data_IF_019086771893
#
_entry.id   IF_019086771893
#
_cell.length_a   1.000
_cell.length_b   1.000
_cell.length_c   1.000
_cell.angle_alpha   90.00
_cell.angle_beta   90.00
_cell.angle_gamma   90.00
#
_symmetry.space_group_name_H-M   'P 1'
#
loop_
_entity.id
_entity.type
_entity.pdbx_description
1 polymer ?
#
# COMPACT_ATOMS: atom_id res chain seq x y z
N UNK A 1 7.05 9.38 6.26
CA UNK A 1 6.11 8.56 7.41
C UNK A 1 5.10 8.38 7.26
N UNK A 2 4.53 7.56 7.76
CA UNK A 2 3.48 6.83 7.91
C UNK A 2 2.94 7.02 9.47
N UNK A 3 1.95 7.44 9.52
CA UNK A 3 1.43 7.48 10.94
C UNK A 3 0.38 5.52 10.85
N UNK A 4 0.56 4.98 11.42
CA UNK A 4 -0.33 3.87 11.72
C UNK A 4 -1.77 3.93 12.80
N UNK A 5 -2.98 3.77 12.00
CA UNK A 5 -4.10 3.70 13.26
C UNK A 5 -4.51 2.58 14.21
N UNK A 6 -3.41 2.38 15.11
CA UNK A 6 -3.25 1.01 15.76
C UNK A 6 -4.81 1.13 16.68
N UNK A 7 -5.61 1.53 16.29
CA UNK A 7 -6.59 2.06 17.46
C UNK A 7 -7.73 1.17 16.72
N UNK A 8 -7.90 1.73 15.81
CA UNK A 8 -8.99 2.01 14.59
C UNK A 8 -8.55 0.63 13.90
N UNK A 9 -7.57 0.36 13.46
CA UNK A 9 -7.53 -0.80 12.45
C UNK A 9 -6.02 -1.80 13.46
N UNK A 10 -6.27 -2.51 14.47
CA UNK A 10 -5.26 -2.98 15.12
C UNK A 10 -4.82 -4.37 14.60
N UNK A 11 -5.73 -5.22 13.82
CA UNK A 11 -5.56 -6.48 13.13
C UNK A 11 -4.28 -6.01 11.86
N UNK A 12 -5.43 -4.89 11.03
CA UNK A 12 -4.53 -4.53 10.20
C UNK A 12 -3.02 -3.60 10.60
N UNK A 13 -2.72 -3.20 11.18
CA UNK A 13 -2.14 -2.66 12.01
C UNK A 13 -0.48 -3.31 12.39
N UNK A 14 -1.23 -4.87 12.91
CA UNK A 14 -0.55 -6.00 13.58
C UNK A 14 0.12 -6.53 12.18
N UNK A 15 -0.59 -7.19 11.44
CA UNK A 15 -0.30 -7.39 10.14
C UNK A 15 0.81 -6.97 9.15
N UNK A 16 0.93 -5.82 9.13
CA UNK A 16 1.75 -4.84 8.65
C UNK A 16 2.89 -5.02 9.36
N UNK A 17 2.70 -4.64 10.57
CA UNK A 17 3.80 -4.18 11.51
C UNK A 17 4.84 -5.58 11.63
N UNK A 18 4.12 -6.56 11.76
CA UNK A 18 4.90 -8.22 11.52
C UNK A 18 5.71 -8.49 9.89
N UNK A 19 5.26 -7.74 9.25
CA UNK A 19 5.99 -8.11 7.83
C UNK A 19 7.05 -6.90 7.94
N UNK A 20 6.77 -5.46 8.21
CA UNK A 20 8.08 -4.94 8.13
C UNK A 20 9.12 -5.26 9.18
N UNK A 21 9.06 -6.05 10.63
CA UNK A 21 9.96 -6.44 11.36
C UNK A 21 10.21 -7.56 10.70
N UNK A 22 9.90 -8.48 9.76
CA UNK A 22 10.35 -9.19 8.85
C UNK A 22 11.46 -8.71 7.59
N UNK A 23 10.79 -7.69 7.81
CA UNK A 23 12.13 -6.87 6.66
C UNK A 23 11.33 -7.60 4.90
N UNK A 24 10.21 -7.82 5.17
CA UNK A 24 9.33 -8.24 4.19
C UNK A 24 9.04 -7.31 3.08
N UNK A 25 9.12 -5.78 2.90
CA UNK A 25 9.20 -4.50 2.24
C UNK A 25 10.40 -4.21 2.18
N UNK A 26 11.68 -4.48 2.31
CA UNK A 26 12.87 -4.26 2.03
C UNK A 26 13.01 -4.32 0.56
N UNK A 27 13.11 -3.49 -0.44
CA UNK A 27 14.15 -3.94 -1.63
C UNK A 27 12.84 -4.46 -2.94
N UNK A 28 11.46 -4.17 -2.18
CA UNK A 28 10.30 -3.75 -3.15
C UNK A 28 10.00 -2.54 -3.90
N UNK A 29 9.05 -2.51 -4.86
CA UNK A 29 8.88 -1.61 -5.37
C UNK A 29 7.34 -1.18 -5.95
N UNK A 30 6.76 0.05 -5.66
CA UNK A 30 5.60 0.25 -6.33
C UNK A 30 5.40 -0.27 -7.57
N UNK A 31 4.80 -1.35 -7.69
CA UNK A 31 4.47 -1.52 -9.65
C UNK A 31 2.99 -1.45 -9.77
N UNK A 32 2.54 -0.62 -9.86
CA UNK A 32 1.19 -0.36 -10.09
C UNK A 32 1.22 1.64 -9.41
N UNK A 33 1.71 2.72 -10.54
CA UNK A 33 0.94 4.21 -10.06
C UNK A 33 0.24 4.52 -10.81
N UNK A 34 -0.62 5.14 -10.64
CA UNK A 34 -2.00 5.88 -11.60
C UNK A 34 -2.08 7.61 -11.13
N UNK A 35 -1.79 8.47 -12.17
CA UNK A 35 -1.35 9.78 -11.49
C UNK A 35 -3.48 9.79 -10.75
N UNK A 36 -3.86 10.79 -10.34
CA UNK A 36 -4.78 11.09 -9.89
C UNK A 36 -5.43 10.20 -9.27
N UNK A 37 -4.83 9.16 -8.61
CA UNK A 37 -5.82 7.67 -7.81
C UNK A 37 -4.52 7.42 -6.98
N UNK A 38 -3.74 6.84 -6.73
CA UNK A 38 -3.18 5.81 -6.09
C UNK A 38 -1.08 5.36 -6.58
N UNK A 39 -0.55 5.00 -5.34
CA UNK A 39 0.48 4.59 -5.64
C UNK A 39 0.63 2.92 -4.73
N UNK A 40 0.78 2.03 -5.54
CA UNK A 40 0.42 0.18 -4.53
C UNK A 40 1.89 -0.01 -4.78
N UNK A 41 2.26 -1.03 -3.80
CA UNK A 41 3.36 -1.61 -3.71
C UNK A 41 3.12 -2.97 -2.62
N UNK A 42 4.12 -3.36 -2.00
CA UNK A 42 4.52 -4.81 -0.86
C UNK A 42 3.94 -5.97 -1.96
N UNK A 43 3.96 -6.07 -2.67
CA UNK A 43 3.91 -7.47 -3.51
C UNK A 43 5.30 -8.02 -3.37
N UNK A 44 5.40 -9.08 -3.17
CA UNK A 44 7.46 -9.65 -3.23
C UNK A 44 7.32 -10.08 -4.40
N UNK A 45 6.95 -10.30 -5.58
CA UNK A 45 7.11 -10.71 -6.91
C UNK A 45 7.55 -9.00 -7.07
N UNK A 46 7.48 -8.01 -6.73
CA UNK A 46 8.39 -6.48 -7.31
C UNK A 46 9.34 -6.37 -6.55
N UNK A 47 10.18 -7.38 -6.00
CA UNK A 47 11.44 -7.32 -6.25
C UNK A 47 12.50 -7.02 -7.11
N UNK A 48 12.10 -7.81 -8.30
CA UNK A 48 12.18 -7.40 -9.28
C UNK A 48 11.14 -6.50 -9.95
N UNK A 49 11.36 -5.41 -10.59
CA UNK A 49 10.69 -4.00 -11.04
C UNK A 49 10.02 -4.46 -12.45
N UNK A 50 10.65 -5.99 -12.75
CA UNK A 50 10.19 -5.83 -14.51
C UNK A 50 9.26 -7.08 -14.47
N UNK A 51 8.87 -7.83 -13.09
CA UNK A 51 8.56 -9.16 -13.08
C UNK A 51 7.25 -9.33 -13.77
N UNK A 52 6.41 -9.92 -14.58
CA UNK A 52 5.39 -9.92 -14.65
C UNK A 52 4.37 -10.65 -13.61
N UNK A 53 4.56 -11.25 -12.59
CA UNK A 53 4.39 -11.81 -11.08
C UNK A 53 3.62 -10.40 -10.98
N UNK A 54 4.32 -9.09 -10.81
CA UNK A 54 4.10 -8.33 -9.72
C UNK A 54 2.78 -7.70 -9.80
N UNK A 55 1.72 -7.67 -8.58
CA UNK A 55 0.82 -7.30 -8.50
C UNK A 55 0.12 -8.98 -8.34
N UNK A 56 0.94 -10.31 -8.14
CA UNK A 56 -0.06 -11.10 -7.70
C UNK A 56 0.14 -12.01 -6.83
N UNK A 57 1.12 -11.42 -6.03
CA UNK A 57 1.51 -12.24 -4.68
C UNK A 57 1.60 -11.67 -3.55
N UNK A 58 1.42 -12.17 -2.14
CA UNK A 58 1.20 -11.76 -1.25
C UNK A 58 2.21 -12.28 0.31
N UNK A 59 1.86 -12.26 1.34
CA UNK A 59 2.90 -12.91 2.28
C UNK A 59 2.88 -14.57 2.81
N UNK A 60 2.35 -15.05 2.32
CA UNK A 60 1.47 -16.66 2.21
C UNK A 60 0.55 -16.59 3.40
N UNK A 61 -0.43 -15.90 3.15
CA UNK A 61 -1.65 -15.82 3.68
C UNK A 61 -1.82 -14.55 3.36
N UNK A 62 -3.53 -14.66 3.86
CA UNK A 62 -4.31 -13.78 4.02
C UNK A 62 -5.01 -13.20 5.57
N UNK A 63 -5.71 -12.07 5.02
CA UNK A 63 -5.74 -11.65 6.95
C UNK A 63 -7.65 -11.20 6.60
N UNK A 64 -9.10 -11.30 6.87
CA UNK A 64 -9.73 -10.63 7.22
C UNK A 64 -10.04 -9.08 6.53
N UNK A 65 -11.11 -8.75 6.20
CA UNK A 65 -11.62 -7.84 6.40
C UNK A 65 -11.90 -7.03 7.68
N UNK A 66 -10.79 -5.92 8.22
CA UNK A 66 -10.85 -5.29 9.57
C UNK A 66 -12.92 -4.81 9.47
N UNK A 67 -13.77 -5.00 10.13
CA UNK A 67 -14.80 -4.08 10.25
C UNK A 67 -14.08 -2.53 10.61
N UNK A 68 -13.87 -2.22 11.51
CA UNK A 68 -13.60 -1.27 11.93
C UNK A 68 -12.73 -0.07 11.15
N UNK A 69 -11.86 -0.97 10.10
CA UNK A 69 -10.94 -0.28 9.25
C UNK A 69 -12.06 -0.05 8.33
N UNK A 70 -12.63 -0.92 7.89
CA UNK A 70 -13.60 -1.03 6.80
C UNK A 70 -14.42 0.85 6.63
N UNK A 71 -14.76 0.99 8.24
CA UNK A 71 -15.28 2.07 8.58
C UNK A 71 -14.54 3.70 8.13
N UNK A 72 -13.18 3.69 7.87
CA UNK A 72 -12.44 4.88 7.92
C UNK A 72 -12.71 4.99 6.36
N UNK A 73 -12.71 6.31 5.98
CA UNK A 73 -12.89 7.59 4.40
C UNK A 73 -11.59 6.89 3.48
N UNK A 74 -11.47 7.24 2.22
CA UNK A 74 -10.51 7.53 1.33
C UNK A 74 -10.71 8.95 1.01
N UNK A 75 -10.87 9.48 1.84
CA UNK A 75 -11.50 11.27 2.32
C UNK A 75 -10.68 12.05 1.57
N UNK A 76 -9.29 11.86 2.10
CA UNK A 76 -8.33 12.75 1.51
C UNK A 76 -7.13 12.53 0.80
N UNK A 77 -6.35 12.82 0.32
CA UNK A 77 -4.58 12.40 -0.20
C UNK A 77 -3.64 11.88 0.79
N UNK A 78 -3.23 10.92 0.67
CA UNK A 78 -2.49 10.22 1.59
C UNK A 78 -3.08 9.06 2.07
N UNK A 79 -3.97 8.68 2.48
CA UNK A 79 -4.82 7.33 2.99
C UNK A 79 -4.06 6.06 2.55
N UNK A 80 -3.72 5.88 3.57
CA UNK A 80 -2.81 4.47 3.60
C UNK A 80 -4.18 3.26 3.75
N UNK A 81 -3.87 2.45 2.99
CA UNK A 81 -5.19 1.31 2.48
C UNK A 81 -4.67 0.05 2.23
N UNK A 82 -4.99 -1.16 2.38
CA UNK A 82 -4.97 -2.32 1.89
C UNK A 82 -5.20 -2.40 0.80
N UNK A 83 -4.62 -2.90 -0.26
CA UNK A 83 -5.43 -3.54 -1.31
C UNK A 83 -5.27 -4.87 -1.08
N UNK A 84 -6.60 -5.42 -2.39
CA UNK A 84 -7.23 -6.88 -2.09
C UNK A 84 -8.01 -7.08 -3.52
N UNK A 85 -8.41 -8.21 -3.16
CA UNK A 85 -8.74 -8.79 -4.47
C UNK A 85 -10.43 -9.44 -4.63
N UNK A 86 -10.75 -8.61 -3.88
CA UNK A 86 -12.14 -9.12 -3.09
C UNK A 86 -12.19 -9.43 -1.65
N UNK A 87 -13.28 -9.16 -0.39
CA UNK A 87 -13.41 -9.80 0.22
C UNK A 87 -12.11 -10.68 0.98
N UNK A 88 -11.83 -10.06 2.28
CA UNK A 88 -10.87 -11.35 3.29
C UNK A 88 -9.75 -11.92 2.29
N UNK A 89 -9.10 -11.02 1.48
CA UNK A 89 -7.95 -11.02 0.60
C UNK A 89 -6.67 -10.43 0.93
N UNK A 90 -6.90 -9.50 1.42
CA UNK A 90 -5.87 -8.56 1.90
C UNK A 90 -4.50 -10.24 2.72
N UNK A 91 -3.29 -9.13 1.92
CA UNK A 91 -1.81 -9.56 2.55
C UNK A 91 -0.91 -8.79 2.94
N UNK A 92 -0.22 -8.32 1.75
CA UNK A 92 1.10 -7.55 1.75
C UNK A 92 1.02 -6.12 0.97
N UNK A 93 -0.04 -6.39 0.02
CA UNK A 93 -0.10 -5.30 -0.78
C UNK A 93 -0.59 -4.13 -0.04
N UNK A 94 -0.05 -3.07 -0.37
CA UNK A 94 -0.83 -1.82 0.05
C UNK A 94 -0.83 -0.31 -0.84
N UNK A 95 -1.67 0.33 -1.01
CA UNK A 95 -2.05 1.48 -1.72
C UNK A 95 -1.76 3.05 -0.72
N UNK A 96 -1.09 4.15 -1.35
CA UNK A 96 -1.18 5.37 -0.89
C UNK A 96 -1.88 5.99 -2.12
N UNK A 97 -3.11 6.86 -1.34
CA UNK A 97 -4.22 7.76 -2.22
C UNK A 97 -3.03 9.10 -2.69
N UNK A 98 -3.55 9.52 -3.58
CA UNK A 98 -2.54 10.99 -3.85
C UNK A 98 -4.27 11.81 -3.56
N UNK A 99 -5.33 11.49 -4.37
CA UNK A 99 -6.75 11.94 -4.50
C UNK A 99 -7.84 11.57 -3.47
N UNK A 100 -8.65 12.22 -3.32
CA UNK A 100 -10.18 11.32 -2.43
C UNK A 100 -10.54 10.35 -3.56
N UNK A 101 -10.45 9.23 -2.83
CA UNK A 101 -11.12 7.63 -3.70
C UNK A 101 -12.22 6.78 -2.67
N UNK A 102 -13.29 8.05 -3.05
CA UNK A 102 -14.86 7.92 -1.88
C UNK A 102 -14.97 6.40 -2.58
N UNK A 103 -15.40 5.73 -3.94
CA UNK A 103 -15.28 4.58 -4.17
C UNK A 103 -14.82 3.69 -3.53
N UNK A 104 -13.55 3.30 -2.96
CA UNK A 104 -13.02 2.75 -2.29
C UNK A 104 -13.23 2.43 -0.94
N UNK A 105 -14.41 3.04 -0.29
CA UNK A 105 -15.01 3.20 0.60
C UNK A 105 -15.66 1.81 1.11
N UNK A 106 -15.28 1.11 2.37
CA UNK A 106 -16.34 0.05 2.28
C UNK A 106 -15.77 -1.31 2.03
N UNK A 107 -14.40 -1.05 0.76
CA UNK A 107 -14.05 -2.45 0.46
C UNK A 107 -12.31 -2.24 0.61
N UNK A 108 -11.74 -1.32 1.45
CA UNK A 108 -10.70 -1.46 1.83
C UNK A 108 -10.28 -0.76 3.20
N UNK A 109 -9.31 -1.90 3.62
CA UNK A 109 -9.46 -1.49 5.25
C UNK A 109 -8.11 -0.37 5.12
N UNK A 110 -8.82 0.53 5.54
CA UNK A 110 -7.80 1.63 5.85
C UNK A 110 -7.41 1.86 7.13
N UNK A 111 -5.27 2.19 7.52
CA UNK A 111 -5.06 1.04 8.44
C UNK A 111 -3.99 2.36 8.93
N UNK A 112 -4.20 3.87 8.29
CA UNK A 112 -3.05 4.98 8.09
C UNK A 112 -2.87 6.09 7.36
N UNK A 113 -1.80 6.90 7.61
CA UNK A 113 -1.60 8.21 6.49
C UNK A 113 -0.52 8.33 6.60
N UNK A 114 -0.28 9.16 5.71
CA UNK A 114 0.86 10.05 5.34
C UNK A 114 1.17 11.17 6.43
N UNK A 115 2.18 11.06 7.37
CA UNK A 115 2.16 12.28 8.16
C UNK A 115 3.58 12.76 7.60
N UNK A 116 4.08 12.56 7.22
CA UNK A 116 5.48 13.46 6.51
C UNK A 116 5.89 12.92 5.41
N UNK A 117 6.08 13.48 4.18
CA UNK A 117 6.60 12.82 3.13
C UNK A 117 5.82 12.84 1.69
N UNK A 118 4.86 13.40 1.57
CA UNK A 118 3.68 13.58 0.58
C UNK A 118 4.35 13.77 -0.24
N UNK A 119 5.32 15.06 -0.28
CA UNK A 119 6.23 15.13 -1.59
C UNK A 119 7.11 13.94 -2.60
N UNK A 120 7.26 13.14 -1.29
CA UNK A 120 8.21 11.90 -2.25
C UNK A 120 6.75 11.10 -2.98
N UNK A 121 5.27 10.99 -2.25
CA UNK A 121 4.08 10.15 -3.03
C UNK A 121 3.73 10.85 -4.23
N UNK A 122 3.89 12.13 -4.34
CA UNK A 122 3.39 13.12 -5.18
C UNK A 122 4.61 12.75 -6.74
N UNK A 123 6.17 12.34 -5.88
CA UNK A 123 7.13 12.64 -7.26
C UNK A 123 6.86 11.00 -7.22
N UNK A 124 6.41 9.80 -7.18
CA UNK A 124 6.50 8.94 -7.51
C UNK A 124 5.10 8.50 -8.42
N UNK A 125 4.33 9.13 -7.89
CA UNK A 125 2.38 9.17 -8.71
C UNK A 125 3.11 10.09 -10.13
N UNK A 126 4.01 11.15 -10.65
CA UNK A 126 4.30 11.70 -11.79
C UNK A 126 5.22 11.38 -12.07
N UNK A 127 5.71 10.03 -12.03
CA UNK A 127 7.22 8.90 -12.51
C UNK A 127 6.35 8.63 -14.25
N UNK A 128 7.18 8.44 -14.52
CA UNK A 128 7.06 8.12 -16.06
C UNK A 128 6.72 6.40 -16.32
N UNK A 129 5.26 5.95 -16.91
CA UNK A 129 4.67 4.88 -16.53
C UNK A 129 4.74 4.03 -18.46
N UNK A 130 4.87 2.57 -18.37
CA UNK A 130 4.87 1.74 -19.05
C UNK A 130 3.74 1.33 -18.83
N UNK A 131 2.95 0.66 -20.14
CA UNK A 131 1.55 0.04 -20.17
C UNK A 131 1.30 -1.07 -19.19
N UNK A 132 0.20 -0.85 -18.33
CA UNK A 132 -0.10 -1.52 -17.04
C UNK A 132 0.02 -1.11 -16.03
N UNK A 133 0.38 0.42 -16.06
CA UNK A 133 0.39 1.33 -14.65
C UNK A 133 2.37 1.11 -14.38
N UNK A 134 2.70 0.70 -14.69
CA UNK A 134 4.47 0.39 -14.24
C UNK A 134 4.92 1.48 -14.52
N UNK A 135 5.49 1.87 -13.33
CA UNK A 135 6.86 2.42 -13.33
C UNK A 135 7.57 2.13 -14.17
N UNK A 136 7.93 3.29 -15.63
CA UNK A 136 9.19 3.08 -16.29
C UNK A 136 10.57 3.21 -15.95
N UNK A 137 10.43 3.82 -14.67
CA UNK A 137 12.03 3.62 -13.89
C UNK A 137 11.79 3.27 -12.50
N UNK A 138 12.58 2.21 -11.72
CA UNK A 138 12.02 1.56 -10.82
C UNK A 138 11.79 2.49 -9.49
N UNK A 139 10.78 2.51 -8.96
CA UNK A 139 10.48 3.01 -7.45
C UNK A 139 10.38 1.96 -6.70
N UNK A 140 11.63 2.03 -5.66
CA UNK A 140 11.68 1.50 -4.85
C UNK A 140 11.72 1.53 -3.22
N UNK A 141 11.16 0.67 -2.43
CA UNK A 141 11.43 0.73 -0.98
C UNK A 141 12.63 0.23 -0.32
N UNK A 142 13.17 1.47 -0.23
CA UNK A 142 14.96 0.94 -0.09
C UNK A 142 14.50 0.08 1.40
N UNK A 143 13.99 0.63 2.73
CA UNK A 143 13.89 -0.10 3.93
C UNK A 143 12.55 0.43 4.15
N UNK A 144 12.08 -0.48 5.50
CA UNK A 144 10.93 0.23 5.78
C UNK A 144 11.07 -0.26 7.66
N UNK A 145 11.09 0.69 8.74
CA UNK A 145 10.95 0.60 9.76
C UNK A 145 9.90 0.83 10.63
N UNK A 146 9.78 0.27 11.71
CA UNK A 146 8.90 1.03 12.64
C UNK A 146 9.66 1.77 14.06
N UNK A 147 8.98 3.00 13.68
CA UNK A 147 9.16 4.34 14.67
C UNK A 147 8.11 3.86 16.08
N UNK A 148 8.56 3.97 17.27
CA UNK A 148 7.59 4.18 18.48
C UNK A 148 7.56 5.40 19.04
#
# INVERSE_FOLDING_TARGET
MIELYAEEAPDTVANFVKLVNMKFYDGLHFHRVIEQFMIQGGCPHSKDPMSRRAGTGGPGWKIPCEASALKLRHNVPGVFSMANSGPNSGGSQFFLTTVDTPWLDGNHAVFGKVAEGMDVVKAIEGCRKMPGDRPSQPQQIIRCTIIE
#
